data_IF_009747536461
#
_entry.id   IF_009747536461
#
_cell.length_a   1.000
_cell.length_b   1.000
_cell.length_c   1.000
_cell.angle_alpha   90.00
_cell.angle_beta   90.00
_cell.angle_gamma   90.00
#
_symmetry.space_group_name_H-M   'P 1'
#
loop_
_entity.id
_entity.type
_entity.pdbx_description
1 polymer ?
#
# COMPACT_ATOMS: atom_id res chain seq x y z
N UNK A 1 5.71 9.56 16.34
CA UNK A 1 4.62 9.34 15.47
C UNK A 1 5.26 9.54 13.87
N UNK A 2 6.36 8.65 13.97
CA UNK A 2 7.28 8.21 13.09
C UNK A 2 6.77 6.72 12.34
N UNK A 3 6.58 5.66 12.93
CA UNK A 3 6.72 4.20 12.65
C UNK A 3 5.56 3.97 11.91
N UNK A 4 3.84 5.08 12.18
CA UNK A 4 2.98 4.69 11.13
C UNK A 4 3.42 5.10 9.67
N UNK A 5 4.09 6.30 9.58
CA UNK A 5 4.77 6.73 8.56
C UNK A 5 5.31 5.87 7.39
N UNK A 6 6.25 5.43 7.97
CA UNK A 6 7.42 4.38 7.53
C UNK A 6 6.70 3.12 7.29
N UNK A 7 5.64 2.36 7.86
CA UNK A 7 5.10 1.24 7.86
C UNK A 7 3.57 1.62 6.42
N UNK A 8 3.19 2.69 6.58
CA UNK A 8 2.50 2.88 5.07
C UNK A 8 3.20 3.04 3.99
N UNK A 9 4.45 3.81 3.83
CA UNK A 9 5.28 3.45 2.81
C UNK A 9 5.59 2.57 2.29
N UNK A 10 5.90 1.92 3.18
CA UNK A 10 6.52 0.38 3.02
C UNK A 10 5.27 -0.53 2.20
N UNK A 11 4.12 -0.22 2.81
CA UNK A 11 2.80 -0.73 2.22
C UNK A 11 2.72 -0.49 0.92
N UNK A 12 2.92 0.66 0.60
CA UNK A 12 2.46 1.37 -0.87
C UNK A 12 3.75 1.05 -1.66
N UNK A 13 4.99 1.05 -1.39
CA UNK A 13 5.91 0.27 -2.51
C UNK A 13 5.80 -1.43 -2.57
N UNK A 14 4.93 -2.13 -1.57
CA UNK A 14 5.11 -3.62 -1.74
C UNK A 14 3.38 -3.45 -2.94
N UNK A 15 2.33 -2.67 -2.87
CA UNK A 15 1.60 -2.71 -3.16
C UNK A 15 1.71 -1.72 -4.84
N UNK A 16 2.76 -1.20 -5.19
CA UNK A 16 3.30 -0.89 -6.57
C UNK A 16 4.38 -2.24 -7.22
N UNK A 17 4.84 -3.15 -6.42
CA UNK A 17 5.68 -3.78 -7.21
C UNK A 17 4.37 -4.92 -7.33
N UNK A 18 3.61 -5.46 -6.49
CA UNK A 18 2.36 -6.44 -6.49
C UNK A 18 1.92 -6.32 -7.55
N UNK A 19 1.86 -4.66 -8.02
CA UNK A 19 0.73 -4.53 -9.24
C UNK A 19 1.76 -4.35 -10.17
N UNK A 20 2.74 -4.12 -10.31
CA UNK A 20 3.23 -4.17 -11.22
C UNK A 20 4.23 -5.85 -11.75
N UNK A 21 3.69 -6.71 -11.36
CA UNK A 21 4.11 -7.92 -11.49
C UNK A 21 2.42 -8.73 -11.81
N UNK A 22 1.52 -7.97 -11.40
CA UNK A 22 -0.32 -8.55 -11.41
C UNK A 22 -0.76 -9.74 -10.73
N UNK A 23 -0.02 -9.62 -9.21
CA UNK A 23 -0.18 -10.22 -8.54
C UNK A 23 -1.01 -9.68 -7.31
N UNK A 24 -2.76 -9.78 -7.90
CA UNK A 24 -4.29 -9.66 -7.52
C UNK A 24 -3.81 -10.09 -5.88
N UNK A 25 -3.47 -11.28 -5.84
CA UNK A 25 -3.68 -12.05 -4.26
C UNK A 25 -2.90 -11.04 -3.19
N UNK A 26 -1.94 -10.67 -3.41
CA UNK A 26 -1.15 -9.95 -2.79
C UNK A 26 -0.81 -8.76 -2.41
N UNK A 27 -1.73 -8.28 -4.22
CA UNK A 27 -1.80 -6.76 -3.90
C UNK A 27 -3.66 -6.58 -2.97
N UNK A 28 -4.71 -7.49 -2.85
CA UNK A 28 -5.41 -7.46 -2.08
C UNK A 28 -4.90 -7.34 -0.42
N UNK A 29 -3.59 -8.73 0.08
CA UNK A 29 -3.65 -8.63 1.07
C UNK A 29 -2.82 -7.27 1.38
N UNK A 30 -2.08 -6.44 0.90
CA UNK A 30 -1.45 -4.96 0.94
C UNK A 30 -2.39 -3.98 1.04
N UNK A 31 -3.89 -4.48 0.10
CA UNK A 31 -4.64 -3.76 0.88
C UNK A 31 -5.13 -3.34 2.18
N UNK A 32 -5.40 -4.87 2.17
CA UNK A 32 -6.29 -4.75 3.64
C UNK A 32 -5.20 -4.47 4.99
N UNK A 33 -3.94 -4.82 4.56
CA UNK A 33 -3.14 -4.25 5.65
C UNK A 33 -2.99 -2.94 5.73
N UNK A 34 -3.10 -1.73 4.39
CA UNK A 34 -3.03 -0.66 4.74
C UNK A 34 -4.10 -0.06 5.36
N UNK A 35 -5.10 -1.10 5.19
CA UNK A 35 -6.38 -0.20 6.02
C UNK A 35 -6.41 -0.94 7.56
N UNK A 36 -5.60 -1.93 7.78
CA UNK A 36 -5.75 -2.02 9.47
C UNK A 36 -5.05 -1.21 9.98
N UNK A 37 -4.10 -0.66 9.08
CA UNK A 37 -3.02 0.28 9.75
C UNK A 37 -3.08 1.90 9.64
N UNK A 38 -4.22 2.42 9.05
CA UNK A 38 -4.86 3.54 8.80
C UNK A 38 -4.48 4.28 7.60
N UNK A 39 -3.09 3.44 6.62
CA UNK A 39 -2.74 4.05 5.84
C UNK A 39 -3.47 4.60 4.86
N UNK A 40 -3.27 5.63 4.34
CA UNK A 40 -4.06 6.28 3.04
C UNK A 40 -3.68 5.78 1.88
N UNK A 41 -4.83 4.93 1.18
CA UNK A 41 -4.28 4.46 -0.42
C UNK A 41 -4.53 5.42 -1.55
N UNK A 42 -3.04 6.11 -1.88
CA UNK A 42 -3.47 7.24 -2.66
C UNK A 42 -4.24 6.60 -4.26
N UNK A 43 -5.09 7.20 -4.33
CA UNK A 43 -5.17 7.09 -6.10
C UNK A 43 -4.08 7.98 -5.92
N UNK A 44 -3.03 7.85 -6.68
CA UNK A 44 -2.46 8.77 -6.91
C UNK A 44 -2.83 9.78 -8.00
N UNK A 45 -3.67 11.17 -7.51
CA UNK A 45 -4.18 11.91 -8.25
C UNK A 45 -3.06 12.18 -9.28
N UNK A 46 -3.25 11.70 -10.60
CA UNK A 46 -2.54 11.80 -12.07
C UNK A 46 -2.85 13.35 -12.34
N UNK A 47 -2.59 13.90 -12.23
CA UNK A 47 -1.95 15.45 -12.15
C UNK A 47 -1.34 15.72 -13.79
#
# INVERSE_FOLDING_TARGET
>A
MDSQNSQCQDLSNQLAVYRAFNNRSATAAVLRQMASAQCPIGASKLH
#
